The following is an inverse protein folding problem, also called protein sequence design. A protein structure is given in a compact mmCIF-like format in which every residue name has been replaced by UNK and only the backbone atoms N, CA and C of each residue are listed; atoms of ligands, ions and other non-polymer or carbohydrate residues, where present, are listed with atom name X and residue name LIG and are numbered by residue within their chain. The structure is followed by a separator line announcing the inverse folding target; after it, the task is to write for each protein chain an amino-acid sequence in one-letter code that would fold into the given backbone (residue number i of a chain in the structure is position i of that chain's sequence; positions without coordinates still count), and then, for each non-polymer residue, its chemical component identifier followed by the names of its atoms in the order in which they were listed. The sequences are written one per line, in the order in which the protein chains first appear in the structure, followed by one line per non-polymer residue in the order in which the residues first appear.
data_IF_596131971566
#
_entry.id   IF_596131971566
#
_cell.length_a   1.000
_cell.length_b   1.000
_cell.length_c   1.000
_cell.angle_alpha   90.00
_cell.angle_beta   90.00
_cell.angle_gamma   90.00
#
_symmetry.space_group_name_H-M   'P 1'
#
loop_
_entity.id
_entity.type
_entity.pdbx_description
1 polymer ?
#
# COMPACT_ATOMS: atom_id res chain seq x y z
N UNK A 1 -13.72 20.00 -14.58
CA UNK A 1 -13.72 19.02 -13.59
C UNK A 1 -12.38 17.74 -14.32
N UNK A 2 -11.08 18.25 -13.45
CA UNK A 2 -10.57 17.34 -14.08
C UNK A 2 -10.22 15.95 -13.41
N UNK A 3 -10.53 14.96 -14.49
CA UNK A 3 -10.32 13.78 -13.29
C UNK A 3 -9.05 12.90 -13.35
N UNK A 4 -8.41 13.08 -11.92
CA UNK A 4 -7.30 12.62 -11.66
C UNK A 4 -7.68 11.02 -11.29
N UNK A 5 -6.60 10.33 -10.96
CA UNK A 5 -6.73 9.04 -10.59
C UNK A 5 -5.83 8.81 -9.30
N UNK A 6 -6.09 8.40 -7.86
CA UNK A 6 -5.53 8.41 -7.29
C UNK A 6 -4.82 6.83 -7.14
N UNK A 7 -3.39 6.87 -7.36
CA UNK A 7 -2.63 5.33 -7.83
C UNK A 7 -1.95 4.83 -6.79
N UNK A 8 -1.81 4.46 -6.12
CA UNK A 8 -1.11 3.65 -5.42
C UNK A 8 0.39 3.19 -5.53
N UNK A 9 0.18 1.76 -6.41
CA UNK A 9 0.71 0.82 -7.15
C UNK A 9 0.30 0.99 -8.59
N UNK A 10 0.91 -0.31 -9.61
CA UNK A 10 1.15 -0.63 -10.62
C UNK A 10 1.63 -1.64 -10.75
N UNK A 11 1.77 -1.93 -12.09
CA UNK A 11 2.45 -2.92 -13.29
C UNK A 11 3.84 -2.99 -12.82
N UNK A 12 4.23 -1.28 -12.57
CA UNK A 12 5.79 -1.19 -13.00
C UNK A 12 6.19 -0.69 -12.06
N UNK A 13 6.04 -1.02 -10.48
CA UNK A 13 6.30 -0.90 -9.52
C UNK A 13 6.36 -2.22 -8.52
N UNK A 14 6.88 -1.75 -7.20
CA UNK A 14 6.96 -2.64 -5.95
C UNK A 14 5.27 -2.56 -5.75
N UNK A 15 4.81 -3.55 -5.06
CA UNK A 15 3.65 -3.76 -4.90
C UNK A 15 3.64 -2.72 -2.87
N UNK A 16 2.46 -2.12 -3.27
CA UNK A 16 2.43 -1.44 -1.97
C UNK A 16 2.52 -1.91 -0.73
N UNK A 17 2.25 -3.12 -0.53
CA UNK A 17 2.51 -4.08 0.82
C UNK A 17 4.12 -4.02 0.67
N UNK A 18 5.15 -4.29 -0.16
CA UNK A 18 6.43 -4.56 0.13
C UNK A 18 6.95 -3.35 0.08
N UNK A 19 6.89 -1.67 -0.56
CA UNK A 19 7.01 -0.41 -0.10
C UNK A 19 6.67 -0.06 0.78
N UNK A 20 6.02 -0.11 2.05
CA UNK A 20 5.54 -0.02 3.49
C UNK A 20 6.49 -0.49 3.81
N UNK A 21 6.58 -1.83 3.78
CA UNK A 21 7.36 -2.92 4.54
C UNK A 21 9.04 -1.95 4.38
N UNK A 22 9.64 -1.93 3.21
CA UNK A 22 10.53 -1.83 2.76
C UNK A 22 11.15 -0.10 2.86
N UNK A 23 10.01 0.73 3.12
CA UNK A 23 10.37 2.34 3.41
C UNK A 23 11.11 2.45 4.92
N UNK A 24 10.71 1.95 5.79
CA UNK A 24 11.77 1.74 7.11
C UNK A 24 13.06 1.20 6.75
N UNK A 25 13.01 0.29 6.36
CA UNK A 25 14.57 0.05 5.73
C UNK A 25 15.60 0.78 5.29
N UNK A 26 14.72 1.34 4.38
CA UNK A 26 15.62 3.00 3.67
C UNK A 26 16.07 4.22 4.56
N UNK A 27 15.06 4.10 5.44
CA UNK A 27 15.08 5.45 6.34
C UNK A 27 16.52 5.53 7.30
N UNK A 28 16.54 3.96 7.90
CA UNK A 28 17.69 3.14 8.20
C UNK A 28 19.01 3.40 7.92
N UNK A 29 19.46 3.26 6.45
CA UNK A 29 20.60 3.63 5.83
C UNK A 29 21.41 4.46 5.70
N UNK A 30 22.75 4.84 6.92
CA UNK A 30 23.20 5.65 7.53
C UNK A 30 23.11 7.14 5.93
N UNK A 31 22.80 8.32 6.86
CA UNK A 31 22.87 9.42 5.73
C UNK A 31 24.26 9.59 4.94
N UNK A 32 23.78 9.72 3.42
CA UNK A 32 25.29 9.60 2.63
C UNK A 32 25.05 7.89 1.80
N UNK A 33 24.69 7.04 1.56
CA UNK A 33 24.15 5.95 1.17
C UNK A 33 22.94 6.19 0.41
N UNK A 34 22.84 7.03 -0.78
CA UNK A 34 22.02 6.99 -1.52
C UNK A 34 21.99 5.50 -2.50
N UNK A 35 21.02 4.53 -1.83
CA UNK A 35 20.58 3.45 -2.49
C UNK A 35 21.12 3.88 -4.07
N UNK A 36 22.44 3.72 -5.02
CA UNK A 36 21.94 3.98 -6.23
C UNK A 36 20.59 3.74 -7.23
N UNK A 37 20.08 4.89 -7.32
CA UNK A 37 18.72 5.15 -8.12
C UNK A 37 18.71 4.07 -9.08
N UNK A 38 18.33 2.75 -8.49
CA UNK A 38 18.00 1.46 -9.29
C UNK A 38 16.23 1.88 -9.36
N UNK A 39 15.84 2.16 -10.56
CA UNK A 39 14.40 2.50 -10.87
C UNK A 39 13.41 2.21 -9.82
N UNK A 40 12.76 2.88 -8.99
CA UNK A 40 11.35 2.86 -8.24
C UNK A 40 11.47 1.17 -7.37
N UNK A 41 12.55 0.57 -6.86
CA UNK A 41 12.39 -0.54 -6.10
C UNK A 41 13.40 -1.19 -5.56
N UNK A 42 13.21 -1.58 -4.66
CA UNK A 42 14.13 -2.51 -4.27
C UNK A 42 14.59 -3.51 -5.07
N UNK A 43 16.09 -3.20 -5.62
CA UNK A 43 16.69 -4.25 -6.05
C UNK A 43 16.38 -5.70 -5.61
N UNK A 44 16.32 -6.52 -6.42
CA UNK A 44 15.72 -8.00 -5.99
C UNK A 44 16.72 -9.04 -5.05
N UNK A 45 17.91 -8.52 -5.63
CA UNK A 45 19.05 -8.85 -5.43
C UNK A 45 19.42 -8.03 -3.82
N UNK A 46 19.00 -7.17 -3.67
CA UNK A 46 18.96 -6.25 -2.36
C UNK A 46 18.06 -6.67 -1.17
N UNK A 47 16.56 -6.94 -1.89
CA UNK A 47 15.23 -7.47 -0.87
C UNK A 47 15.83 -8.59 -0.41
N UNK A 48 16.12 -8.17 1.14
CA UNK A 48 16.24 -9.06 2.17
C UNK A 48 14.58 -8.82 2.91
N UNK A 49 13.89 -8.31 2.31
CA UNK A 49 12.51 -8.20 2.73
C UNK A 49 11.36 -8.19 1.61
N UNK A 50 11.87 -8.75 0.21
CA UNK A 50 10.34 -8.90 -0.50
C UNK A 50 9.43 -9.17 0.35
N UNK A 51 9.07 -10.28 1.47
CA UNK A 51 7.87 -10.83 1.91
C UNK A 51 7.87 -9.37 3.36
N UNK A 52 6.81 -9.44 3.47
CA UNK A 52 5.99 -8.46 4.49
C UNK A 52 6.21 -9.09 5.96
N UNK A 53 6.54 -10.31 6.40
CA UNK A 53 6.31 -10.89 7.14
C UNK A 53 8.21 -10.72 8.09
N UNK A 54 8.97 -10.43 6.99
CA UNK A 54 10.30 -10.38 8.00
C UNK A 54 10.20 -9.68 8.91
N UNK A 55 11.01 -9.73 9.86
CA UNK A 55 11.24 -9.34 10.92
C UNK A 55 11.87 -7.78 11.65
N UNK A 56 12.21 -7.13 10.41
CA UNK A 56 12.62 -6.01 10.28
C UNK A 56 11.85 -5.12 11.50
N UNK A 57 12.65 -4.52 12.23
CA UNK A 57 12.00 -3.21 13.39
C UNK A 57 10.34 -3.02 13.51
N UNK A 58 9.85 -3.67 12.72
CA UNK A 58 8.58 -3.73 12.94
C UNK A 58 7.90 -4.42 14.53
N UNK A 59 8.81 -5.31 14.82
CA UNK A 59 8.28 -5.84 16.30
C UNK A 59 8.02 -5.09 17.52
N UNK A 60 8.94 -3.98 17.67
CA UNK A 60 9.08 -3.13 18.47
C UNK A 60 8.19 -1.66 18.10
N UNK A 61 8.03 -1.88 16.94
CA UNK A 61 6.81 -0.46 16.78
C UNK A 61 4.95 -0.77 16.81
N UNK A 62 4.20 -0.11 17.63
CA UNK A 62 3.29 -0.29 17.55
C UNK A 62 2.25 -0.13 16.53
N UNK A 63 2.89 0.45 15.37
CA UNK A 63 2.15 0.16 13.83
C UNK A 63 2.61 -1.10 13.01
N UNK A 64 1.77 -1.66 12.91
CA UNK A 64 1.66 -2.45 11.96
C UNK A 64 2.08 -2.38 10.13
N UNK A 65 2.89 -2.82 9.17
CA UNK A 65 2.50 -2.11 7.76
C UNK A 65 0.94 -2.60 7.38
N UNK A 66 0.72 -3.34 8.11
CA UNK A 66 -1.13 -3.41 7.44
C UNK A 66 -1.83 -2.20 7.96
N UNK A 67 -1.79 -1.52 9.03
CA UNK A 67 -2.28 -0.31 9.66
C UNK A 67 -2.08 0.73 8.79
N UNK A 68 -0.63 0.63 8.52
CA UNK A 68 -0.43 1.77 7.41
C UNK A 68 -1.06 1.36 6.03
N UNK A 69 -1.31 0.28 5.55
CA UNK A 69 -1.86 -0.14 4.27
C UNK A 69 -3.13 0.39 4.10
N UNK A 70 -4.21 0.04 5.49
CA UNK A 70 -5.26 0.16 5.65
C UNK A 70 -5.70 1.91 5.48
N UNK A 71 -4.37 2.39 6.43
CA UNK A 71 -4.24 4.01 6.69
C UNK A 71 -4.56 4.57 5.17
N UNK A 72 -3.45 3.95 3.81
CA UNK A 72 -3.14 4.79 2.63
C UNK A 72 -4.52 4.77 2.11
N UNK A 73 -4.97 3.54 2.13
CA UNK A 73 -6.62 2.90 1.46
C UNK A 73 -7.53 3.70 2.25
N UNK A 74 -8.03 4.53 3.42
CA UNK A 74 -8.78 5.23 3.69
C UNK A 74 -8.21 6.67 2.72
N UNK A 75 -7.14 7.31 2.96
CA UNK A 75 -7.45 8.37 2.17
C UNK A 75 -7.40 8.03 0.88
N UNK A 76 -7.01 6.81 0.10
CA UNK A 76 -7.29 6.87 -1.76
C UNK A 76 -8.42 7.25 -1.93
N UNK A 77 -9.39 6.30 -0.73
CA UNK A 77 -11.21 6.36 -0.62
C UNK A 77 -11.83 7.57 -0.63
N UNK A 78 -11.29 8.53 0.50
CA UNK A 78 -11.98 9.63 1.00
C UNK A 78 -11.10 10.58 -0.04
N UNK A 79 -10.33 11.07 -0.96
CA UNK A 79 -9.40 11.92 -1.29
C UNK A 79 -10.22 12.15 -2.95
N UNK A 80 -9.95 13.19 -3.13
CA UNK A 80 -10.56 14.07 -4.98
C UNK A 80 -10.08 12.99 -5.66
N UNK A 81 -10.39 12.40 -6.72
CA UNK A 81 -10.53 12.07 -7.75
C UNK A 81 -10.85 10.61 -8.06
N UNK A 82 -10.61 9.75 -8.54
CA UNK A 82 -10.82 8.41 -8.89
C UNK A 82 -10.10 7.58 -7.85
N UNK A 83 -10.65 6.97 -7.21
CA UNK A 83 -9.39 6.00 -6.39
C UNK A 83 -9.37 4.49 -7.59
N UNK A 84 -8.00 4.05 -8.30
CA UNK A 84 -7.88 3.31 -8.73
C UNK A 84 -6.33 1.85 -7.68
N UNK A 85 -7.46 0.79 -7.99
CA UNK A 85 -6.43 -0.31 -6.75
C UNK A 85 -5.51 -1.26 -7.95
N UNK A 86 -4.59 -1.05 -7.85
CA UNK A 86 -3.42 -2.37 -8.66
C UNK A 86 -4.26 -3.81 -8.08
N UNK A 87 -4.50 -4.61 -9.24
CA UNK A 87 -5.09 -5.79 -8.36
C UNK A 87 -4.30 -6.72 -7.54
N UNK A 88 -4.83 -7.26 -6.19
CA UNK A 88 -4.18 -7.45 -5.26
C UNK A 88 -3.61 -6.72 -4.21
N UNK A 89 -3.65 -5.32 -4.62
CA UNK A 89 -3.51 -4.51 -2.81
C UNK A 89 -4.67 -4.80 -2.14
N UNK A 90 -6.10 -5.15 -2.62
CA UNK A 90 -6.97 -5.15 -0.95
C UNK A 90 -7.43 -6.91 -0.49
N UNK A 91 -6.07 -7.39 -1.26
CA UNK A 91 -5.98 -8.99 -0.55
C UNK A 91 -4.50 -9.06 0.09
N UNK A 92 -3.71 -7.87 0.09
CA UNK A 92 -2.43 -7.73 0.83
C UNK A 92 -1.35 -8.27 -0.03
N UNK A 93 -1.48 -8.47 -1.14
CA UNK A 93 -0.41 -9.33 -1.82
C UNK A 93 0.99 -8.45 -2.49
N UNK A 94 2.26 -9.03 -1.95
CA UNK A 94 3.55 -8.27 -1.84
C UNK A 94 4.25 -8.52 -3.32
N UNK A 95 5.29 -8.07 -3.73
CA UNK A 95 5.94 -8.31 -4.79
C UNK A 95 6.95 -7.39 -4.81
N UNK A 96 8.03 -7.22 -5.28
CA UNK A 96 9.30 -6.01 -5.38
C UNK A 96 8.75 -5.57 -6.82
N UNK A 97 9.93 -5.30 -7.69
CA UNK A 97 9.77 -4.70 -8.82
C UNK A 97 9.90 -5.68 -10.28
N UNK A 98 9.40 -5.17 -11.20
CA UNK A 98 9.32 -5.81 -12.25
C UNK A 98 9.99 -6.70 -12.70
N UNK A 99 9.33 -8.10 -12.78
CA UNK A 99 8.68 -8.84 -12.95
C UNK A 99 7.73 -9.13 -11.86
N UNK A 100 8.34 -9.53 -10.51
CA UNK A 100 7.74 -9.87 -9.47
C UNK A 100 6.44 -8.78 -8.83
N UNK A 101 6.32 -7.77 -9.19
CA UNK A 101 4.88 -7.38 -8.62
C UNK A 101 3.79 -7.82 -9.57
N UNK A 102 3.83 -8.36 -11.00
CA UNK A 102 2.72 -8.91 -11.83
C UNK A 102 2.21 -10.23 -11.36
N UNK A 103 2.58 -10.36 -10.68
CA UNK A 103 1.56 -11.79 -9.74
C UNK A 103 0.49 -12.14 -10.62
N UNK A 104 -0.12 -12.92 -10.71
CA UNK A 104 -1.62 -13.43 -10.63
C UNK A 104 -2.51 -13.04 -9.78
N UNK A 105 -3.37 -12.49 -9.34
CA UNK A 105 -4.37 -12.36 -8.15
C UNK A 105 -4.70 -13.54 -7.17
N UNK A 106 -4.35 -13.28 -5.97
CA UNK A 106 -4.62 -14.37 -5.09
C UNK A 106 -6.47 -14.75 -4.49
N UNK A 107 -6.54 -15.79 -5.07
CA UNK A 107 -8.29 -16.34 -4.58
C UNK A 107 -8.30 -17.02 -3.68
N UNK A 108 -9.19 -16.82 -2.42
CA UNK A 108 -9.88 -17.77 -1.45
C UNK A 108 -9.79 -19.51 -1.91
N UNK A 109 -10.44 -19.33 -3.20
CA UNK A 109 -11.06 -20.53 -3.38
C UNK A 109 -9.46 -21.78 -4.19
N UNK A 110 -8.38 -21.04 -4.16
CA UNK A 110 -7.37 -21.45 -4.43
C UNK A 110 -5.84 -22.20 -3.66
N UNK A 111 -5.50 -23.21 -3.96
CA UNK A 111 -4.23 -23.23 -2.95
C UNK A 111 -2.89 -22.85 -4.09
N UNK A 112 -2.35 -22.34 -3.63
CA UNK A 112 -0.80 -22.13 -3.86
C UNK A 112 0.23 -22.62 -3.48
N UNK A 113 0.97 -22.99 -4.40
CA UNK A 113 2.69 -23.41 -4.11
C UNK A 113 3.31 -22.05 -3.35
N UNK A 114 4.07 -22.58 -2.64
CA UNK A 114 5.27 -21.65 -1.68
C UNK A 114 5.83 -20.68 -2.74
N UNK A 115 6.22 -19.68 -2.40
CA UNK A 115 6.55 -18.17 -3.61
C UNK A 115 7.84 -18.62 -2.66
N UNK A 116 8.60 -18.74 -3.76
CA UNK A 116 10.24 -18.59 -3.36
C UNK A 116 10.89 -17.19 -3.85
N UNK A 117 11.52 -16.86 -3.19
CA UNK A 117 12.22 -15.24 -2.50
C UNK A 117 13.14 -15.09 -3.62
N UNK A 118 12.67 -14.02 -4.76
CA UNK A 118 13.76 -13.93 -5.99
C UNK A 118 15.20 -13.30 -5.44
N UNK A 119 15.18 -12.94 -4.34
CA UNK A 119 16.56 -12.30 -4.20
C UNK A 119 17.58 -13.39 -3.75
N UNK A 120 18.70 -12.79 -4.70
CA UNK A 120 19.96 -13.87 -4.73
C UNK A 120 20.75 -14.06 -3.38
N UNK A 121 20.31 -13.37 -2.01
CA UNK A 121 20.70 -13.46 -0.58
C UNK A 121 19.65 -14.94 -0.19
N UNK A 122 18.15 -14.94 -0.38
CA UNK A 122 17.40 -15.81 0.39
C UNK A 122 17.00 -16.26 -0.67
N UNK A 123 17.79 -17.18 -1.50
CA UNK A 123 16.66 -18.19 -2.48
C UNK A 123 16.29 -19.10 -1.73
N UNK A 124 16.74 -19.31 -0.88
CA UNK A 124 15.89 -20.77 0.19
C UNK A 124 14.89 -20.15 0.68
N UNK A 125 14.53 -19.06 1.31
CA UNK A 125 13.40 -18.17 1.66
C UNK A 125 11.99 -19.01 0.59
N UNK A 126 11.09 -19.54 1.57
CA UNK A 126 9.86 -19.84 1.06
C UNK A 126 8.65 -19.36 1.60
N UNK A 127 7.22 -18.83 1.00
CA UNK A 127 6.71 -17.86 1.43
C UNK A 127 5.54 -18.88 1.63
N UNK A 128 4.58 -19.08 2.28
CA UNK A 128 2.82 -19.15 1.99
C UNK A 128 2.33 -17.99 1.71
N UNK A 129 1.24 -18.38 0.13
CA UNK A 129 0.68 -17.22 -0.40
C UNK A 129 -1.11 -17.38 0.08
N UNK A 130 -1.51 -16.37 0.33
CA UNK A 130 -3.02 -16.83 0.59
C UNK A 130 -3.25 -14.78 0.72
N UNK A 131 -4.83 -15.00 0.15
CA UNK A 131 -5.30 -13.26 0.25
C UNK A 131 -5.87 -12.96 1.71
N UNK A 132 -5.08 -12.16 2.60
CA UNK A 132 -6.07 -11.38 3.71
C UNK A 132 -7.54 -11.07 3.66
N UNK A 133 -8.03 -11.82 4.34
CA UNK A 133 -9.40 -11.79 3.97
C UNK A 133 -9.98 -10.89 4.64
N UNK A 134 -9.34 -10.29 5.88
CA UNK A 134 -9.59 -9.44 6.51
C UNK A 134 -9.61 -8.02 5.94
N UNK A 135 -8.12 -7.78 5.22
CA UNK A 135 -8.35 -6.59 4.81
C UNK A 135 -8.95 -6.71 3.23
N UNK A 136 -9.41 -7.16 2.37
CA UNK A 136 -10.45 -7.74 1.67
C UNK A 136 -11.75 -7.09 2.07
N UNK A 137 -12.49 -7.48 3.07
CA UNK A 137 -13.40 -7.08 4.06
C UNK A 137 -13.15 -5.20 4.14
N UNK A 138 -11.95 -5.24 4.32
CA UNK A 138 -11.84 -3.52 4.86
C UNK A 138 -11.65 -2.34 3.94
N UNK A 139 -11.43 -3.21 2.36
CA UNK A 139 -11.90 -2.80 1.22
C UNK A 139 -13.03 -2.34 0.88
N UNK A 140 -13.69 -3.81 0.89
CA UNK A 140 -15.08 -3.53 1.03
C UNK A 140 -16.13 -2.67 1.08
N UNK A 141 -15.67 -2.25 2.53
CA UNK A 141 -16.17 -1.41 3.59
C UNK A 141 -15.76 0.11 2.94
N UNK A 142 -14.60 -0.04 2.86
CA UNK A 142 -14.12 1.67 2.32
C UNK A 142 -15.23 2.06 0.92
N UNK A 143 -15.05 1.37 0.19
CA UNK A 143 -15.50 1.06 -1.63
C UNK A 143 -17.29 1.48 -0.90
N UNK A 144 -17.74 0.75 0.13
CA UNK A 144 -19.16 1.12 -0.16
C UNK A 144 -19.36 2.11 0.29
N UNK A 145 -18.61 2.97 1.35
CA UNK A 145 -18.91 4.25 2.21
C UNK A 145 -18.62 5.24 1.43
N UNK A 146 -17.40 5.19 0.24
CA UNK A 146 -17.42 6.04 -1.05
C UNK A 146 -18.42 6.26 -1.78
N UNK A 147 -19.28 4.62 -2.37
CA UNK A 147 -20.54 4.55 -3.12
C UNK A 147 -21.73 5.20 -2.69
N UNK A 148 -22.08 5.43 -0.95
CA UNK A 148 -23.00 6.03 -0.74
C UNK A 148 -23.15 7.17 -0.06
N UNK A 149 -21.84 7.46 -0.44
CA UNK A 149 -21.94 8.99 0.15
C UNK A 149 -20.75 10.26 -1.02
N UNK A 150 -22.22 10.91 -1.70
CA UNK A 150 -21.67 11.50 -3.31
C UNK A 150 -20.82 12.58 -2.98
N UNK A 151 -21.03 13.14 -1.37
CA UNK A 151 -19.53 14.05 -0.64
C UNK A 151 -17.88 13.19 -1.17
N UNK A 152 -17.59 12.35 -0.85
CA UNK A 152 -16.48 11.70 -1.29
C UNK A 152 -16.47 11.02 -2.90
N UNK A 153 -17.14 11.35 -3.66
CA UNK A 153 -17.51 11.49 -5.04
C UNK A 153 -16.83 12.50 -5.86
N UNK A 154 -18.09 13.84 -5.35
CA UNK A 154 -17.87 14.83 -5.74
C UNK A 154 -17.65 16.08 -5.54
N UNK A 155 -17.55 15.67 -3.92
CA UNK A 155 -17.35 16.76 -2.94
C UNK A 155 -15.97 17.44 -3.56
N UNK A 156 -16.33 18.93 -3.23
CA UNK A 156 -14.85 20.13 -3.43
C UNK A 156 -14.54 19.28 -1.75
N UNK A 157 -12.82 19.79 -1.85
CA UNK A 157 -11.98 19.20 -1.01
C UNK A 157 -11.30 20.71 -0.39
N UNK A 158 -11.07 20.90 0.87
CA UNK A 158 -10.58 21.89 1.61
C UNK A 158 -9.54 21.64 2.99
N UNK A 159 -8.67 21.57 3.08
CA UNK A 159 -7.50 21.44 3.70
C UNK A 159 -7.94 22.04 5.68
N UNK A 160 -7.95 21.35 6.30
CA UNK A 160 -8.20 21.93 7.93
C UNK A 160 -7.17 21.98 8.31
N UNK A 161 -6.31 21.33 8.36
CA UNK A 161 -4.81 20.70 9.25
C UNK A 161 -4.10 19.80 8.78
N UNK A 162 -2.52 20.54 8.38
CA UNK A 162 -1.44 19.95 7.95
C UNK A 162 -0.14 20.29 9.46
N UNK A 163 -0.27 18.81 10.12
CA UNK A 163 0.48 19.15 11.31
C UNK A 163 1.99 18.18 10.81
N UNK A 164 2.60 18.30 10.25
CA UNK A 164 4.23 17.62 9.97
C UNK A 164 4.92 16.97 11.45
N UNK A 165 4.90 17.76 12.64
CA UNK A 165 5.65 17.31 13.78
C UNK A 165 4.86 16.03 14.23
N UNK A 166 3.03 16.07 14.11
CA UNK A 166 2.63 14.45 14.55
C UNK A 166 2.18 13.93 13.64
N UNK A 167 2.77 14.11 12.18
CA UNK A 167 2.19 13.20 11.09
C UNK A 167 0.86 13.67 10.98
N UNK A 168 -0.32 14.53 11.32
CA UNK A 168 -1.39 14.55 11.22
C UNK A 168 -1.97 15.62 10.12
N UNK A 169 -2.90 14.89 9.23
CA UNK A 169 -4.05 15.78 8.29
C UNK A 169 -4.95 15.78 8.40
N UNK A 170 -5.59 16.32 8.58
CA UNK A 170 -7.49 16.79 8.61
C UNK A 170 -7.43 17.72 6.91
N UNK A 171 -8.78 16.78 6.18
CA UNK A 171 -9.64 17.72 5.42
C UNK A 171 -11.20 17.03 5.48
N UNK A 172 -11.49 18.22 4.98
CA UNK A 172 -13.24 18.47 4.80
C UNK A 172 -13.55 18.45 3.31
N UNK A 173 -14.19 16.88 3.14
CA UNK A 173 -14.81 17.14 1.38
C UNK A 173 -16.41 17.92 2.23
N UNK A 174 -16.83 18.43 0.75
CA UNK A 174 -17.74 18.98 0.76
C UNK A 174 -18.68 19.50 -0.69
N UNK A 175 -20.19 18.74 -0.55
CA UNK A 175 -21.20 18.40 -1.84
C UNK A 175 -22.61 18.68 -1.48
N UNK A 176 -22.61 19.75 -1.75
CA UNK A 176 -24.56 19.98 -1.96
C UNK A 176 -25.29 20.46 -0.15
N UNK A 177 -24.31 21.43 0.51
CA UNK A 177 -24.61 21.35 1.75
C UNK A 177 -24.56 20.11 2.72
N UNK A 178 -23.72 19.06 2.64
CA UNK A 178 -23.17 17.85 3.01
C UNK A 178 -21.68 17.94 2.98
N UNK A 179 -21.46 17.90 4.60
CA UNK A 179 -19.52 17.75 4.49
C UNK A 179 -19.10 16.31 4.99
N UNK A 180 -17.84 15.94 4.98
CA UNK A 180 -17.23 15.00 5.91
C UNK A 180 -15.96 14.89 6.61
N UNK A 181 -15.37 15.12 7.64
CA UNK A 181 -14.03 15.39 7.87
C UNK A 181 -13.62 13.97 8.33
#
# INVERSE_FOLDING_TARGET
MQASQNLNGSHDTDRLYSRIVNDKVGRNLEEGKQLEKGYNGIRPDLASNYHPNTTIDWINSNIKPKDILKLISIFQMTYIGAPMLFHGDEVGMWGATDPYCRKPMLWDEFIYDLEKNPSKVNRNEEYEQYPDKDLFKWYKKLIKIRRENRVLVYGKFKELLTDNVNDVIAYERTNEGRSLI
#
